data_IF_734476026082
#
_entry.id   IF_734476026082
#
_cell.length_a   1.000
_cell.length_b   1.000
_cell.length_c   1.000
_cell.angle_alpha   90.00
_cell.angle_beta   90.00
_cell.angle_gamma   90.00
#
_symmetry.space_group_name_H-M   'P 1'
#
loop_
_entity.id
_entity.type
_entity.pdbx_description
1 polymer ?
#
# COMPACT_ATOMS: atom_id res chain seq x y z
N UNK A 1 0.17 -39.52 0.29
CA UNK A 1 1.49 -39.65 1.32
C UNK A 1 2.37 -40.49 0.13
N UNK A 2 3.43 -39.72 -0.14
CA UNK A 2 4.42 -38.29 0.39
C UNK A 2 5.70 -38.81 -0.32
N UNK A 3 5.69 -37.57 -1.97
CA UNK A 3 6.94 -37.87 -2.30
C UNK A 3 7.79 -36.42 -2.59
N UNK A 4 6.51 -35.10 -2.04
CA UNK A 4 7.32 -33.72 -2.17
C UNK A 4 8.16 -33.41 -1.38
N UNK A 5 7.48 -33.64 -0.21
CA UNK A 5 8.33 -33.05 1.10
C UNK A 5 10.01 -33.69 1.09
N UNK A 6 10.13 -34.89 0.71
CA UNK A 6 11.49 -35.22 0.37
C UNK A 6 12.72 -34.11 -0.43
N UNK A 7 12.15 -34.57 -1.68
CA UNK A 7 12.52 -33.58 -2.90
C UNK A 7 12.67 -31.72 -2.20
N UNK A 8 11.68 -31.38 -1.94
CA UNK A 8 11.49 -29.68 -1.21
C UNK A 8 12.68 -29.94 -0.07
N UNK A 9 12.89 -30.54 0.53
CA UNK A 9 13.99 -30.64 2.02
C UNK A 9 15.39 -30.24 0.98
N UNK A 10 15.80 -31.47 0.00
CA UNK A 10 16.62 -31.29 -0.74
C UNK A 10 17.32 -30.26 -1.69
N UNK A 11 16.01 -29.67 -2.10
CA UNK A 11 16.71 -28.19 -2.67
C UNK A 11 17.42 -27.13 -2.17
N UNK A 12 19.15 -27.38 -2.35
CA UNK A 12 19.98 -26.27 -1.92
C UNK A 12 19.73 -25.10 -1.52
N UNK A 13 19.41 -24.95 -0.19
CA UNK A 13 18.64 -23.65 0.03
C UNK A 13 20.07 -22.52 -0.22
N UNK A 14 20.32 -21.81 -1.12
CA UNK A 14 20.85 -21.17 -1.74
C UNK A 14 21.48 -19.81 -0.94
N UNK A 15 22.80 -20.28 -0.48
CA UNK A 15 22.98 -18.88 0.32
C UNK A 15 23.79 -17.53 -0.08
N UNK A 16 23.63 -17.93 -1.54
CA UNK A 16 24.46 -16.57 -2.24
C UNK A 16 23.21 -16.60 -3.52
N UNK A 17 22.23 -15.94 -3.32
CA UNK A 17 21.76 -15.30 -4.44
C UNK A 17 22.33 -14.24 -5.09
N UNK A 18 23.61 -13.71 -5.11
CA UNK A 18 24.11 -12.78 -5.15
C UNK A 18 25.80 -13.65 -5.74
N UNK A 19 26.46 -13.02 -6.45
CA UNK A 19 27.65 -13.59 -7.05
C UNK A 19 28.69 -12.87 -6.50
N UNK A 20 29.79 -13.88 -5.19
CA UNK A 20 30.65 -12.68 -4.41
C UNK A 20 31.68 -12.83 -5.19
N UNK A 21 32.21 -11.92 -6.01
CA UNK A 21 33.95 -11.30 -6.46
C UNK A 21 34.68 -11.47 -5.33
N UNK A 22 36.21 -11.96 -5.28
CA UNK A 22 37.21 -11.76 -4.56
C UNK A 22 37.51 -10.20 -4.70
N UNK A 23 37.57 -9.68 -3.50
CA UNK A 23 38.40 -8.32 -3.68
C UNK A 23 37.49 -6.74 -4.29
N UNK A 24 36.21 -6.96 -4.75
CA UNK A 24 35.33 -6.23 -4.93
C UNK A 24 34.36 -6.30 -3.18
N UNK A 25 34.35 -5.23 -2.93
CA UNK A 25 33.38 -4.57 -1.59
C UNK A 25 31.73 -4.76 -2.19
N UNK A 26 31.37 -5.46 -1.87
CA UNK A 26 29.41 -6.06 -2.12
C UNK A 26 28.95 -4.73 -1.59
N UNK A 27 29.03 -3.52 -2.73
CA UNK A 27 28.16 -2.41 -2.80
C UNK A 27 27.20 -2.44 -3.06
N UNK A 28 25.93 -2.32 -1.48
CA UNK A 28 25.00 -0.68 -2.39
C UNK A 28 23.76 -1.85 -3.27
N UNK A 29 23.49 -2.95 -2.52
CA UNK A 29 21.66 -2.88 -2.84
C UNK A 29 20.70 -2.77 -1.67
N UNK A 30 20.18 -1.10 -1.85
CA UNK A 30 19.42 -0.14 -1.01
C UNK A 30 18.77 -1.03 -0.26
N UNK A 31 18.78 -1.77 0.73
CA UNK A 31 17.92 -2.61 1.06
C UNK A 31 16.39 -1.99 1.31
N UNK A 32 15.45 -2.94 0.71
CA UNK A 32 13.90 -2.68 0.86
C UNK A 32 13.84 -2.31 2.77
N UNK A 33 13.40 -0.83 2.33
CA UNK A 33 12.57 -0.70 3.87
C UNK A 33 12.12 -1.87 4.50
N UNK A 34 12.62 -2.05 5.46
CA UNK A 34 12.25 -3.49 6.07
C UNK A 34 10.28 -3.33 6.91
N UNK A 35 9.76 -3.79 5.93
CA UNK A 35 8.31 -3.72 6.10
C UNK A 35 7.97 -4.02 7.72
N UNK A 36 7.35 -2.91 8.30
CA UNK A 36 7.32 -2.77 9.89
C UNK A 36 6.40 -4.36 9.95
N UNK A 37 7.28 -5.27 10.79
CA UNK A 37 6.55 -6.62 11.31
C UNK A 37 6.01 -6.09 12.76
N UNK A 38 5.20 -6.62 12.90
CA UNK A 38 4.28 -6.44 14.32
C UNK A 38 4.27 -7.26 14.93
N UNK A 39 4.58 -7.29 16.31
CA UNK A 39 4.26 -8.80 16.86
C UNK A 39 2.81 -9.07 17.66
N UNK A 40 1.76 -8.55 17.58
CA UNK A 40 0.70 -8.40 18.51
C UNK A 40 -0.61 -8.27 17.11
N UNK A 41 -1.51 -8.76 17.73
CA UNK A 41 -2.77 -8.65 17.10
C UNK A 41 -3.31 -7.13 17.37
N UNK A 42 -2.79 -6.26 18.33
CA UNK A 42 -3.54 -5.21 19.27
C UNK A 42 -2.64 -4.27 18.29
N UNK A 43 -1.01 -4.30 18.29
CA UNK A 43 -0.46 -3.24 17.47
C UNK A 43 -1.11 -3.28 15.39
N UNK A 44 -1.56 -4.73 15.20
CA UNK A 44 -2.14 -4.51 13.71
C UNK A 44 -3.37 -4.07 14.02
N UNK A 45 -4.47 -3.54 14.87
CA UNK A 45 -5.44 -2.92 14.68
C UNK A 45 -5.68 -1.22 14.77
N UNK A 46 -3.67 -0.69 14.83
CA UNK A 46 -3.42 0.56 14.56
C UNK A 46 -2.55 0.74 13.16
N UNK A 47 -2.92 0.03 12.47
CA UNK A 47 -2.51 -0.36 10.82
C UNK A 47 -3.25 1.04 10.26
N UNK A 48 -2.77 2.58 9.64
CA UNK A 48 -3.15 3.10 9.00
C UNK A 48 -4.31 2.03 8.07
N UNK A 49 -3.12 1.47 7.05
CA UNK A 49 -4.25 0.47 5.97
C UNK A 49 -5.62 -0.22 6.58
N UNK A 50 -4.92 -0.78 7.72
CA UNK A 50 -6.03 -1.57 8.19
C UNK A 50 -7.50 -0.73 8.00
N UNK A 51 -7.19 0.56 9.01
CA UNK A 51 -8.44 1.59 9.31
C UNK A 51 -8.72 1.77 7.67
N UNK A 52 -8.11 2.29 6.93
CA UNK A 52 -8.89 2.49 5.36
C UNK A 52 -9.69 1.74 5.15
N UNK A 53 -8.99 0.53 4.97
CA UNK A 53 -9.87 -0.79 4.76
C UNK A 53 -10.88 -1.38 5.04
N UNK A 54 -11.10 -0.91 6.76
CA UNK A 54 -12.29 -1.32 7.50
C UNK A 54 -13.34 -0.13 7.34
N UNK A 55 -12.46 1.28 7.14
CA UNK A 55 -13.72 2.25 6.61
C UNK A 55 -14.26 2.16 5.26
N UNK A 56 -13.96 1.68 4.57
CA UNK A 56 -14.32 1.79 3.16
C UNK A 56 -15.29 0.72 3.72
N UNK A 57 -14.70 -0.70 4.16
CA UNK A 57 -15.39 -1.83 4.26
C UNK A 57 -16.56 -1.81 4.75
N UNK A 58 -16.96 -0.78 5.75
CA UNK A 58 -17.85 -0.38 6.19
C UNK A 58 -18.54 0.72 6.00
N UNK A 59 -18.45 1.27 4.90
CA UNK A 59 -19.03 2.59 3.85
C UNK A 59 -18.99 2.46 2.51
N UNK A 60 -19.51 1.24 2.10
CA UNK A 60 -19.52 1.40 0.94
C UNK A 60 -20.05 1.50 -0.49
N UNK A 61 -20.86 2.96 0.07
CA UNK A 61 -21.50 4.04 -0.63
C UNK A 61 -20.83 4.75 -0.69
N UNK A 62 -19.72 5.14 0.20
CA UNK A 62 -18.70 6.51 -0.10
C UNK A 62 -17.73 6.23 -1.13
N UNK A 63 -17.06 5.06 -0.78
CA UNK A 63 -16.27 4.01 -1.65
C UNK A 63 -16.46 4.17 -3.58
N UNK A 64 -17.83 4.27 -3.16
CA UNK A 64 -18.50 3.59 -4.70
C UNK A 64 -18.68 5.56 -5.12
N UNK A 65 -19.22 6.17 -4.59
CA UNK A 65 -19.10 8.02 -4.58
C UNK A 65 -17.92 8.28 -5.01
N UNK A 66 -16.74 8.13 -4.05
CA UNK A 66 -15.16 8.71 -4.79
C UNK A 66 -14.30 7.61 -6.21
N UNK A 67 -14.85 6.42 -6.18
CA UNK A 67 -14.60 5.91 -7.41
C UNK A 67 -15.09 6.99 -8.45
N UNK A 68 -16.50 7.06 -8.46
CA UNK A 68 -17.47 8.01 -9.56
C UNK A 68 -16.58 9.37 -9.63
N UNK A 69 -16.56 9.95 -8.64
CA UNK A 69 -15.73 11.52 -8.71
C UNK A 69 -13.99 11.12 -9.01
N UNK A 70 -13.40 10.27 -9.03
CA UNK A 70 -12.30 9.82 -9.58
C UNK A 70 -12.61 9.49 -11.14
N UNK A 71 -13.43 9.02 -11.59
CA UNK A 71 -13.58 8.09 -13.04
C UNK A 71 -14.20 9.18 -14.08
N UNK A 72 -15.24 10.06 -13.43
CA UNK A 72 -15.61 11.41 -14.38
C UNK A 72 -14.59 12.48 -14.78
N UNK A 73 -14.47 12.67 -16.03
CA UNK A 73 -13.10 14.03 -16.03
C UNK A 73 -13.83 15.57 -15.77
N UNK A 74 -15.07 15.44 -15.65
CA UNK A 74 -15.75 16.86 -15.45
C UNK A 74 -15.53 16.84 -13.71
N UNK A 75 -15.94 15.81 -13.08
CA UNK A 75 -15.98 16.05 -11.68
C UNK A 75 -14.32 16.10 -11.22
N UNK A 76 -13.75 15.17 -12.13
CA UNK A 76 -11.76 15.13 -11.63
C UNK A 76 -11.37 16.38 -12.06
N UNK A 77 -11.83 17.78 -12.77
CA UNK A 77 -10.72 18.72 -13.14
C UNK A 77 -11.77 20.03 -12.03
N UNK A 78 -12.93 19.76 -11.82
CA UNK A 78 -13.23 20.10 -10.58
C UNK A 78 -12.87 20.24 -9.04
N UNK A 79 -12.47 18.64 -9.00
CA UNK A 79 -12.14 18.50 -7.93
C UNK A 79 -10.07 18.95 -7.75
N UNK A 80 -9.43 18.33 -8.95
CA UNK A 80 -8.54 19.73 -8.85
C UNK A 80 -8.28 21.01 -8.56
N UNK A 81 -9.27 21.91 -8.78
CA UNK A 81 -9.38 23.01 -8.25
C UNK A 81 -9.90 23.35 -6.95
N UNK A 82 -10.34 22.58 -6.40
CA UNK A 82 -10.96 22.80 -4.92
C UNK A 82 -11.06 21.74 -3.79
N UNK A 83 -9.73 20.81 -4.16
CA UNK A 83 -9.80 19.73 -3.26
C UNK A 83 -8.67 20.12 -2.67
N UNK A 84 -8.96 20.23 -0.72
CA UNK A 84 -7.54 20.67 -0.12
C UNK A 84 -7.23 19.73 0.79
N UNK A 85 -5.85 19.44 0.87
CA UNK A 85 -5.52 18.61 1.58
C UNK A 85 -5.94 18.51 3.30
N UNK A 86 -6.40 19.30 3.85
CA UNK A 86 -7.30 19.46 4.78
C UNK A 86 -8.91 18.95 4.64
N UNK A 87 -9.16 19.02 3.85
CA UNK A 87 -10.71 18.19 3.64
C UNK A 87 -10.30 16.67 3.39
N UNK A 88 -9.23 16.64 2.74
CA UNK A 88 -9.10 14.85 2.41
C UNK A 88 -8.43 14.36 4.12
N UNK A 89 -7.66 15.11 4.86
CA UNK A 89 -7.52 14.22 6.53
C UNK A 89 -8.53 14.11 6.84
N UNK A 90 -9.73 15.38 6.96
CA UNK A 90 -11.17 15.31 7.49
C UNK A 90 -12.07 14.94 7.03
N UNK A 91 -12.23 14.07 5.92
CA UNK A 91 -12.53 13.32 5.03
C UNK A 91 -12.38 11.50 5.18
N UNK A 92 -11.27 11.43 5.41
CA UNK A 92 -10.31 10.43 5.96
C UNK A 92 -10.30 10.12 7.47
N UNK A 93 -10.65 11.46 8.19
CA UNK A 93 -10.77 10.82 9.51
C UNK A 93 -9.27 10.79 10.31
N UNK A 94 -8.11 10.90 9.52
CA UNK A 94 -6.95 10.66 9.73
C UNK A 94 -5.81 11.91 10.23
N UNK A 95 -5.02 11.88 10.23
CA UNK A 95 -3.74 13.40 10.67
C UNK A 95 -2.92 12.72 9.60
N UNK A 96 -2.21 13.82 9.48
CA UNK A 96 -1.12 14.18 8.55
C UNK A 96 -0.17 13.01 8.74
N UNK A 97 0.07 12.73 9.52
CA UNK A 97 0.91 11.86 10.07
C UNK A 97 0.49 10.16 9.77
N UNK A 98 -0.45 9.86 10.01
CA UNK A 98 -1.20 8.69 9.73
C UNK A 98 -1.39 8.66 8.13
N UNK A 99 -1.78 10.03 7.65
CA UNK A 99 -1.82 9.87 6.30
C UNK A 99 -0.05 9.40 5.57
N UNK A 100 0.69 10.18 6.28
CA UNK A 100 2.14 10.20 5.64
C UNK A 100 2.59 8.24 5.98
N UNK A 101 2.39 8.04 7.00
CA UNK A 101 2.74 6.46 7.69
C UNK A 101 1.76 5.91 6.63
N UNK A 102 0.57 6.09 6.36
CA UNK A 102 -0.16 5.21 5.10
C UNK A 102 0.16 4.88 3.64
N UNK A 103 0.67 5.98 3.17
CA UNK A 103 1.61 6.21 1.86
C UNK A 103 2.69 5.98 1.50
N UNK A 104 3.60 6.20 3.11
CA UNK A 104 5.01 5.11 3.00
C UNK A 104 4.89 3.31 3.02
N UNK A 105 3.42 2.86 3.66
CA UNK A 105 3.31 1.54 4.39
C UNK A 105 3.06 1.25 2.56
N UNK A 106 2.24 2.07 1.54
CA UNK A 106 1.96 1.65 0.10
C UNK A 106 3.00 1.74 -0.30
N UNK A 107 4.38 1.67 -0.14
CA UNK A 107 5.78 2.23 -1.27
C UNK A 107 5.51 3.04 -1.94
N UNK A 108 4.57 4.58 -1.80
CA UNK A 108 4.93 5.64 -2.19
C UNK A 108 6.57 6.17 -1.57
N UNK A 109 7.24 7.57 -2.36
CA UNK A 109 7.73 7.90 -2.01
C UNK A 109 8.00 9.26 -1.24
N UNK A 110 8.60 9.28 -0.44
CA UNK A 110 8.63 10.49 0.35
C UNK A 110 8.51 12.00 -0.59
N UNK A 111 9.13 12.08 -2.16
CA UNK A 111 8.88 12.91 -2.62
C UNK A 111 7.85 12.90 -3.19
N UNK A 112 7.04 11.92 -3.83
CA UNK A 112 5.55 12.03 -4.23
C UNK A 112 5.05 12.67 -3.08
N UNK A 113 4.80 12.07 -1.87
CA UNK A 113 4.00 12.43 -0.40
C UNK A 113 4.06 14.43 -0.27
N UNK A 114 5.38 14.95 -0.72
CA UNK A 114 5.14 15.59 -0.60
C UNK A 114 5.19 16.79 -1.94
N UNK A 115 4.90 16.08 -3.27
CA UNK A 115 4.71 16.98 -4.87
C UNK A 115 3.67 16.57 -4.72
N UNK A 116 3.25 15.49 -4.78
CA UNK A 116 1.66 15.07 -5.31
C UNK A 116 0.76 16.17 -5.31
N UNK A 117 -0.48 16.63 -6.14
CA UNK A 117 -1.71 17.49 -5.58
C UNK A 117 -2.44 16.32 -4.47
N UNK A 118 -3.61 17.51 -4.32
CA UNK A 118 -4.50 15.89 -3.19
C UNK A 118 -5.23 15.21 -3.84
N UNK A 119 -5.61 15.59 -4.93
CA UNK A 119 -6.48 14.52 -6.24
C UNK A 119 -5.26 13.31 -6.11
N UNK A 120 -3.99 13.18 -6.63
CA UNK A 120 -3.11 12.31 -6.52
C UNK A 120 -3.30 11.89 -4.90
N UNK A 121 -3.21 12.16 -3.97
CA UNK A 121 -2.93 11.47 -2.62
C UNK A 121 -4.22 10.06 -2.43
N UNK A 122 -5.60 11.00 -3.18
CA UNK A 122 -6.90 10.34 -2.96
C UNK A 122 -6.71 9.31 -3.89
N UNK A 123 -5.97 9.02 -4.73
CA UNK A 123 -5.92 8.41 -5.96
C UNK A 123 -5.07 7.46 -6.07
N UNK A 124 -3.69 7.87 -4.65
CA UNK A 124 -2.79 6.59 -4.31
C UNK A 124 -3.50 6.04 -3.00
N UNK A 125 -4.37 6.23 -2.26
CA UNK A 125 -4.83 5.98 -1.52
C UNK A 125 -6.01 5.09 -1.79
N UNK A 126 -7.14 5.39 -2.83
CA UNK A 126 -7.70 4.05 -3.36
C UNK A 126 -6.85 3.12 -3.98
N UNK A 127 -5.74 3.24 -4.57
CA UNK A 127 -5.13 2.35 -4.93
C UNK A 127 -4.44 1.20 -3.86
N UNK A 128 -4.08 2.19 -3.02
CA UNK A 128 -3.85 0.86 -1.86
C UNK A 128 -4.95 0.38 -1.63
N UNK A 129 -6.19 0.87 -0.68
CA UNK A 129 -7.41 0.07 -0.62
C UNK A 129 -7.44 -1.76 -1.21
N UNK A 130 -7.15 -0.63 -2.51
CA UNK A 130 -7.77 -1.94 -3.60
C UNK A 130 -6.28 -3.10 -3.45
N UNK A 131 -4.88 -2.28 -3.64
CA UNK A 131 -4.12 -3.37 -3.49
C UNK A 131 -4.10 -4.26 -2.25
N UNK A 132 -4.51 -3.87 -1.11
CA UNK A 132 -4.47 -4.25 0.17
C UNK A 132 -6.09 -5.21 0.18
N UNK A 133 -7.06 -5.00 -0.07
CA UNK A 133 -8.08 -5.60 -0.23
C UNK A 133 -7.51 -7.04 -1.36
N UNK A 134 -6.98 -6.98 -2.64
CA UNK A 134 -6.14 -7.66 -3.20
C UNK A 134 -5.61 -8.94 -2.42
N UNK A 135 -4.36 -8.45 -1.85
CA UNK A 135 -3.93 -8.96 -0.82
C UNK A 135 -4.56 -10.09 0.25
N UNK A 136 -5.48 -8.99 0.94
CA UNK A 136 -6.49 -9.75 2.25
C UNK A 136 -7.50 -10.82 1.53
N UNK A 137 -8.18 -10.84 0.21
CA UNK A 137 -8.81 -12.08 -0.39
C UNK A 137 -8.29 -12.81 -1.02
N UNK A 138 -6.83 -13.04 -1.30
CA UNK A 138 -6.04 -14.10 -1.96
C UNK A 138 -6.10 -13.64 -3.53
N UNK A 139 -6.63 -12.49 -4.23
CA UNK A 139 -6.75 -12.89 -5.43
C UNK A 139 -6.74 -11.68 -6.05
N UNK A 140 -6.11 -11.18 -6.80
CA UNK A 140 -5.90 -9.78 -7.87
C UNK A 140 -6.83 -9.65 -8.83
N UNK A 141 -7.32 -10.66 -9.24
CA UNK A 141 -8.19 -10.70 -10.63
C UNK A 141 -9.77 -9.83 -10.35
N UNK A 142 -9.65 -9.19 -11.35
CA UNK A 142 -11.18 -8.19 -11.31
C UNK A 142 -11.94 -9.07 -11.95
N UNK A 143 -12.92 -10.03 -11.36
CA UNK A 143 -14.36 -9.93 -11.42
C UNK A 143 -14.79 -9.56 -12.81
N UNK A 144 -15.12 -10.15 -14.33
CA UNK A 144 -15.33 -9.68 -15.15
C UNK A 144 -16.80 -9.14 -15.22
#
# INVERSE_FOLDING_TARGET
>A
IGVLEIDAKNVPKDKYARIHINGVPQTYEVGTRQRKEFNSPVDALFRPIDYVYNMFGKSPNQLKKLKKLKDDDNLRNMLEAKFNRELLMEYLGMTAVELNELLNECNYSDYFIKSASDLQLIEAVLLCYENHKAIKKGSTIKEK
#
